data_IF_595452235977
#
_entry.id   IF_595452235977
#
_cell.length_a   1.000
_cell.length_b   1.000
_cell.length_c   1.000
_cell.angle_alpha   90.00
_cell.angle_beta   90.00
_cell.angle_gamma   90.00
#
_symmetry.space_group_name_H-M   'P 1'
#
loop_
_entity.id
_entity.type
_entity.pdbx_description
1 polymer ?
#
# COMPACT_ATOMS: atom_id res chain seq x y z
N UNK A 1 -6.62 -22.99 6.16
CA UNK A 1 -6.50 -21.78 6.34
C UNK A 1 -8.14 -21.05 6.40
N UNK A 2 -8.54 -20.78 7.49
CA UNK A 2 -9.71 -20.06 6.71
C UNK A 2 -9.60 -18.29 6.91
N UNK A 3 -10.20 -17.96 5.91
CA UNK A 3 -10.20 -16.09 5.26
C UNK A 3 -11.62 -16.00 5.54
N UNK A 4 -12.13 -14.75 5.75
CA UNK A 4 -13.09 -14.08 5.15
C UNK A 4 -12.89 -12.77 4.35
N UNK A 5 -14.00 -12.89 3.42
CA UNK A 5 -13.87 -11.45 2.45
C UNK A 5 -15.01 -10.75 2.39
N UNK A 6 -14.76 -9.46 2.21
CA UNK A 6 -16.00 -8.61 2.06
C UNK A 6 -15.46 -7.30 1.07
N UNK A 7 -17.08 -6.82 0.54
CA UNK A 7 -16.89 -5.47 -0.47
C UNK A 7 -17.32 -4.24 -0.04
N UNK A 8 -17.51 -3.16 -0.63
CA UNK A 8 -18.35 -2.17 0.19
C UNK A 8 -18.11 -1.36 -0.62
N UNK A 9 -18.98 -0.17 -1.05
CA UNK A 9 -18.57 1.25 -2.21
C UNK A 9 -19.08 2.37 -1.05
N UNK A 10 -17.96 2.98 -0.94
CA UNK A 10 -17.80 4.35 -0.57
C UNK A 10 -18.23 5.31 -1.55
N UNK A 11 -19.38 6.23 -1.57
CA UNK A 11 -20.55 7.28 -2.62
C UNK A 11 -19.06 8.77 -2.60
N UNK A 12 -18.47 8.78 -1.16
CA UNK A 12 -17.59 10.22 -0.77
C UNK A 12 -16.44 9.80 -0.07
N UNK A 13 -15.23 9.95 -0.28
CA UNK A 13 -14.02 10.04 0.71
C UNK A 13 -14.43 9.77 2.02
N UNK A 14 -14.03 8.67 2.84
CA UNK A 14 -14.66 9.32 4.38
C UNK A 14 -13.38 7.80 4.66
N UNK A 15 -13.06 8.64 6.23
CA UNK A 15 -11.84 7.45 7.09
C UNK A 15 -13.19 6.61 7.45
N UNK A 16 -12.41 5.32 7.66
CA UNK A 16 -12.81 4.11 8.09
C UNK A 16 -12.61 3.43 9.09
N UNK A 17 -13.23 3.91 10.28
CA UNK A 17 -12.44 2.77 11.78
C UNK A 17 -13.25 1.96 11.91
N UNK A 18 -12.30 0.60 12.39
CA UNK A 18 -12.89 -0.68 12.37
C UNK A 18 -12.38 -0.95 13.93
N UNK A 19 -13.25 -1.68 14.37
CA UNK A 19 -12.77 -2.44 15.82
C UNK A 19 -12.97 -3.94 15.77
N UNK A 20 -11.84 -4.30 16.25
CA UNK A 20 -11.67 -6.10 16.14
C UNK A 20 -11.45 -6.31 17.70
N UNK A 21 -12.08 -7.50 18.15
CA UNK A 21 -11.97 -8.43 19.30
C UNK A 21 -10.91 -9.52 18.94
N UNK A 22 -9.85 -9.57 19.88
CA UNK A 22 -9.05 -10.58 19.26
C UNK A 22 -8.51 -11.52 21.03
N UNK A 23 -8.10 -13.19 20.49
CA UNK A 23 -7.83 -14.08 21.51
C UNK A 23 -6.94 -13.01 22.18
N UNK A 24 -5.95 -13.61 23.10
CA UNK A 24 -4.51 -13.31 23.25
C UNK A 24 -3.45 -14.03 22.38
N UNK A 25 -3.73 -15.31 21.73
CA UNK A 25 -2.58 -16.01 20.60
C UNK A 25 -3.27 -15.60 19.26
N UNK A 26 -4.24 -14.61 19.11
CA UNK A 26 -4.28 -14.48 17.70
C UNK A 26 -3.78 -14.13 17.16
N UNK A 27 -3.58 -14.20 15.43
CA UNK A 27 -2.61 -13.52 14.54
C UNK A 27 -3.48 -13.23 13.16
N UNK A 28 -3.59 -12.09 12.97
CA UNK A 28 -4.60 -12.17 11.97
C UNK A 28 -4.02 -10.67 11.37
N UNK A 29 -4.00 -10.90 9.55
CA UNK A 29 -4.24 -9.87 8.94
C UNK A 29 -5.37 -9.56 8.28
N UNK A 30 -5.31 -8.05 8.24
CA UNK A 30 -6.54 -7.41 7.61
C UNK A 30 -5.93 -6.33 6.28
N UNK A 31 -6.74 -7.07 5.01
CA UNK A 31 -5.91 -6.16 3.81
C UNK A 31 -7.25 -5.70 3.50
N UNK A 32 -7.10 -4.38 2.74
CA UNK A 32 -8.23 -3.53 2.05
C UNK A 32 -7.14 -3.08 0.69
N UNK A 33 -8.60 -3.17 -0.39
CA UNK A 33 -7.98 -3.04 -1.59
C UNK A 33 -9.17 -2.33 -2.48
N UNK A 34 -8.76 -1.38 -3.26
CA UNK A 34 -9.62 -0.50 -4.01
C UNK A 34 -9.46 -1.31 -5.02
N UNK A 35 -10.65 -1.30 -5.95
CA UNK A 35 -11.46 -1.85 -7.08
C UNK A 35 -11.00 -3.51 -7.67
N UNK A 36 -10.36 -4.34 -6.89
CA UNK A 36 -9.91 -5.55 -6.91
C UNK A 36 -9.75 -5.90 -5.46
N UNK A 37 -10.00 -7.70 -5.19
CA UNK A 37 -9.86 -8.12 -4.31
C UNK A 37 -7.91 -8.60 -3.52
N UNK A 38 -8.19 -8.09 -2.21
CA UNK A 38 -6.50 -7.87 -1.81
C UNK A 38 -6.06 -9.16 -1.52
N UNK A 39 -4.57 -9.24 -1.57
CA UNK A 39 -4.00 -10.70 -1.97
C UNK A 39 -2.91 -10.34 -0.88
N UNK A 40 -2.08 -11.18 -0.22
CA UNK A 40 -1.57 -11.51 0.79
C UNK A 40 -0.07 -10.52 0.45
N UNK A 41 -0.14 -10.05 -0.98
CA UNK A 41 1.47 -8.98 -1.73
C UNK A 41 0.31 -7.91 -2.49
N UNK A 42 -0.69 -7.98 -2.46
CA UNK A 42 -1.17 -7.14 -3.03
C UNK A 42 -2.29 -6.59 -2.70
N UNK A 43 -2.37 -5.34 -1.92
CA UNK A 43 -3.09 -4.44 -1.33
C UNK A 43 -2.83 -3.34 -0.86
N UNK A 44 -3.97 -2.19 -0.72
CA UNK A 44 -2.97 -0.87 -0.45
C UNK A 44 -2.93 -0.26 0.78
N UNK A 45 -3.67 -1.53 1.60
CA UNK A 45 -3.63 -1.14 2.96
C UNK A 45 -3.62 -2.69 3.83
N UNK A 46 -3.01 -2.94 5.30
CA UNK A 46 -2.28 -3.99 5.72
C UNK A 46 -2.21 -3.78 7.26
N UNK A 47 -3.48 -3.86 8.02
CA UNK A 47 -3.18 -4.38 9.72
C UNK A 47 -2.47 -5.56 10.21
N UNK A 48 -1.76 -5.52 10.68
CA UNK A 48 -1.23 -6.50 11.41
C UNK A 48 -1.66 -6.84 12.69
N UNK A 49 -2.63 -7.72 13.45
CA UNK A 49 -3.47 -7.79 14.88
C UNK A 49 -3.01 -9.27 15.52
N UNK A 50 -2.02 -8.61 16.45
CA UNK A 50 -1.25 -9.65 17.17
C UNK A 50 -2.13 -9.42 18.52
N UNK A 51 -2.68 -9.97 18.94
CA UNK A 51 -3.69 -10.58 20.53
C UNK A 51 -2.73 -10.13 21.41
N UNK A 52 -1.82 -10.39 21.68
CA UNK A 52 -0.81 -10.72 22.88
C UNK A 52 -0.19 -9.08 23.21
N UNK A 53 -0.01 -8.05 21.72
CA UNK A 53 0.23 -6.39 21.59
C UNK A 53 -1.08 -5.88 21.85
N UNK A 54 -2.04 -6.30 21.99
CA UNK A 54 -3.38 -5.71 22.45
C UNK A 54 -3.15 -5.52 24.04
N UNK A 55 -3.22 -4.18 24.59
CA UNK A 55 -3.37 -3.76 25.92
C UNK A 55 -5.07 -4.56 26.09
N UNK A 56 -5.22 -5.22 26.94
CA UNK A 56 -6.30 -6.02 27.98
C UNK A 56 -6.98 -4.86 28.48
N UNK A 57 -8.24 -4.20 28.23
CA UNK A 57 -9.07 -3.67 28.93
C UNK A 57 -8.70 -3.35 30.49
N UNK A 58 -8.56 -2.51 30.99
CA UNK A 58 -7.75 -2.79 32.24
C UNK A 58 -9.10 -1.96 33.05
N UNK A 59 -10.03 -3.06 33.67
CA UNK A 59 -11.19 -2.78 34.33
C UNK A 59 -10.22 -2.15 35.35
N UNK A 60 -9.84 -0.90 36.34
CA UNK A 60 -9.17 -0.05 37.00
C UNK A 60 -10.08 -0.67 38.14
N UNK A 61 -9.76 -2.27 39.01
CA UNK A 61 -10.99 -2.39 40.08
C UNK A 61 -10.09 -1.35 41.13
N UNK A 62 -10.62 0.10 41.65
CA UNK A 62 -9.89 0.47 42.79
C UNK A 62 -10.07 -0.60 44.18
N UNK A 63 -9.10 -0.48 44.14
CA UNK A 63 -8.34 -1.27 45.67
C UNK A 63 -9.66 -1.09 46.72
N UNK A 64 -10.22 -2.19 47.79
CA UNK A 64 -10.90 -2.69 48.85
C UNK A 64 -10.40 -4.49 48.91
N UNK A 65 -9.57 -4.55 50.50
CA UNK A 65 -8.81 -5.79 50.58
C UNK A 65 -9.77 -6.71 50.45
N UNK A 66 -9.63 -8.15 50.64
CA UNK A 66 -9.94 -9.56 49.95
C UNK A 66 -10.84 -9.71 51.08
N UNK A 67 -11.97 -10.20 50.95
CA UNK A 67 -12.64 -10.99 51.50
C UNK A 67 -12.57 -12.80 51.02
N UNK A 68 -11.91 -13.94 51.40
CA UNK A 68 -11.84 -14.96 51.29
C UNK A 68 -12.95 -16.37 51.60
N UNK A 69 -13.57 -16.01 50.17
CA UNK A 69 -14.03 -17.42 49.65
C UNK A 69 -13.39 -18.36 48.92
N UNK A 70 -14.12 -19.86 49.39
CA UNK A 70 -13.69 -20.83 48.55
C UNK A 70 -14.62 -21.29 47.80
N UNK A 71 -14.59 -21.32 46.13
CA UNK A 71 -14.63 -22.85 45.60
C UNK A 71 -15.14 -22.89 44.54
N UNK A 72 -14.76 -23.64 43.35
CA UNK A 72 -15.17 -24.04 42.28
C UNK A 72 -14.46 -23.41 40.80
N UNK A 73 -13.87 -23.86 40.39
CA UNK A 73 -13.35 -24.44 39.22
C UNK A 73 -14.65 -22.73 38.19
N UNK A 74 -13.58 -21.95 37.92
CA UNK A 74 -13.78 -20.71 36.88
C UNK A 74 -13.75 -21.61 35.47
N UNK A 75 -14.53 -21.60 35.11
CA UNK A 75 -13.87 -21.60 33.55
C UNK A 75 -13.27 -20.35 33.24
N UNK A 76 -11.93 -20.23 32.30
CA UNK A 76 -11.43 -19.00 32.29
C UNK A 76 -12.35 -18.32 31.11
N UNK A 77 -13.49 -17.17 31.16
CA UNK A 77 -13.59 -16.40 30.07
C UNK A 77 -12.60 -16.36 29.13
N UNK A 78 -12.41 -16.39 27.88
CA UNK A 78 -11.57 -15.96 27.27
C UNK A 78 -11.48 -14.70 27.01
N UNK A 79 -10.37 -13.81 27.68
CA UNK A 79 -10.12 -12.71 27.25
C UNK A 79 -9.86 -11.89 26.16
N UNK A 80 -10.89 -11.56 25.80
CA UNK A 80 -11.38 -10.81 24.41
C UNK A 80 -10.79 -9.39 24.46
N UNK A 81 -9.73 -9.28 23.36
CA UNK A 81 -9.08 -7.75 22.86
C UNK A 81 -9.43 -7.13 22.37
N UNK A 82 -9.68 -5.72 22.41
CA UNK A 82 -10.10 -5.01 21.30
C UNK A 82 -9.21 -3.84 20.67
N UNK A 83 -9.27 -3.61 19.91
CA UNK A 83 -8.65 -2.76 18.75
C UNK A 83 -9.21 -2.11 17.84
N UNK A 84 -8.84 -0.83 18.02
CA UNK A 84 -9.43 0.11 16.61
C UNK A 84 -7.89 -0.03 16.04
N UNK A 85 -8.62 0.62 14.39
CA UNK A 85 -8.23 0.95 13.44
C UNK A 85 -8.69 1.79 12.43
N UNK A 86 -8.06 2.84 11.87
CA UNK A 86 -8.29 4.06 11.39
C UNK A 86 -7.76 4.23 9.82
N UNK A 87 -8.43 4.06 8.67
CA UNK A 87 -7.74 4.20 7.14
C UNK A 87 -8.74 5.15 6.53
N UNK A 88 -7.75 6.12 5.56
CA UNK A 88 -8.85 7.01 4.77
C UNK A 88 -8.78 6.38 3.25
N UNK A 89 -9.97 6.06 3.38
CA UNK A 89 -10.50 5.62 1.74
C UNK A 89 -10.92 6.73 0.94
N UNK A 90 -10.49 6.55 -0.47
CA UNK A 90 -11.22 7.30 -1.27
C UNK A 90 -12.71 6.96 -1.65
N UNK A 91 -13.67 8.13 -2.43
CA UNK A 91 -14.52 7.14 -2.80
C UNK A 91 -14.17 6.01 -4.07
N UNK A 92 -15.38 4.96 -4.24
CA UNK A 92 -14.98 3.94 -5.03
C UNK A 92 -15.22 2.66 -4.43
N UNK A 93 -15.20 1.28 -5.03
CA UNK A 93 -15.53 -0.13 -4.82
C UNK A 93 -14.13 -0.26 -3.70
N UNK A 94 -14.37 -0.95 -2.69
CA UNK A 94 -13.21 -1.58 -1.71
C UNK A 94 -13.24 -2.96 -1.42
N UNK A 95 -12.51 -3.71 -1.41
CA UNK A 95 -12.37 -5.19 -1.34
C UNK A 95 -11.83 -5.33 0.44
N UNK A 96 -12.49 -6.06 1.18
CA UNK A 96 -11.46 -6.29 2.12
C UNK A 96 -11.30 -7.69 2.38
N UNK A 97 -9.91 -8.50 3.27
CA UNK A 97 -10.16 -9.74 2.98
C UNK A 97 -9.07 -9.72 4.79
N UNK A 98 -9.75 -11.16 5.93
CA UNK A 98 -9.46 -10.84 6.75
C UNK A 98 -9.01 -12.32 6.85
N UNK A 99 -7.49 -12.74 7.39
CA UNK A 99 -6.65 -13.97 6.96
C UNK A 99 -6.26 -13.94 8.75
N UNK A 100 -6.82 -15.52 8.84
CA UNK A 100 -6.15 -16.01 10.31
C UNK A 100 -4.64 -16.89 9.97
N UNK A 101 -4.18 -16.13 10.76
CA UNK A 101 -2.36 -16.88 10.44
C UNK A 101 -2.42 -18.32 11.19
N UNK A 102 -3.04 -18.51 11.86
CA UNK A 102 -2.84 -19.42 13.24
C UNK A 102 -3.19 -20.89 11.93
N UNK A 103 -3.08 -22.03 12.83
CA UNK A 103 -4.43 -22.85 12.66
C UNK A 103 -5.46 -23.20 13.37
N UNK A 104 -4.98 -22.67 14.53
CA UNK A 104 -6.37 -22.14 15.46
C UNK A 104 -7.62 -21.22 15.19
N UNK A 105 -8.82 -21.87 14.66
CA UNK A 105 -10.03 -21.19 14.57
C UNK A 105 -10.17 -19.99 15.70
N UNK A 106 -10.11 -18.74 15.43
CA UNK A 106 -10.49 -17.82 16.16
C UNK A 106 -11.85 -17.01 15.52
N UNK A 107 -12.33 -16.78 16.41
CA UNK A 107 -13.87 -15.92 17.07
C UNK A 107 -13.45 -14.86 17.17
N UNK A 108 -13.63 -13.45 16.24
CA UNK A 108 -13.69 -12.42 16.23
C UNK A 108 -15.04 -11.59 16.18
N UNK A 109 -15.22 -10.18 16.85
CA UNK A 109 -15.85 -9.55 16.23
C UNK A 109 -15.41 -8.44 15.28
N UNK A 110 -16.10 -7.97 14.16
CA UNK A 110 -15.54 -6.95 13.71
C UNK A 110 -16.17 -5.87 13.44
N UNK A 111 -16.60 -4.97 13.91
CA UNK A 111 -17.10 -3.51 13.55
C UNK A 111 -16.94 -2.79 12.75
N UNK A 112 -17.39 -2.22 11.57
CA UNK A 112 -17.03 -1.70 10.70
C UNK A 112 -17.51 -0.14 11.15
N UNK A 113 -16.88 1.10 11.19
CA UNK A 113 -17.94 2.31 10.37
C UNK A 113 -17.38 3.32 10.12
N UNK A 114 -18.24 4.64 8.89
CA UNK A 114 -17.73 4.99 8.21
C UNK A 114 -17.90 6.47 8.95
N UNK A 115 -16.35 7.12 9.04
CA UNK A 115 -16.96 8.53 9.63
C UNK A 115 -15.88 9.80 8.90
N UNK A 116 -17.13 11.05 8.57
CA UNK A 116 -16.45 11.90 8.13
C UNK A 116 -15.71 13.01 9.04
N UNK A 117 -14.31 12.78 9.46
CA UNK A 117 -13.67 13.93 10.31
C UNK A 117 -14.33 15.25 9.60
N UNK A 118 -14.81 15.94 9.40
CA UNK A 118 -15.49 16.97 9.21
C UNK A 118 -14.70 18.16 9.80
N UNK A 119 -14.26 18.03 11.04
CA UNK A 119 -13.88 19.29 11.75
C UNK A 119 -12.45 18.79 12.15
N UNK A 120 -11.38 19.50 12.38
CA UNK A 120 -10.24 19.08 13.12
C UNK A 120 -9.05 18.02 12.30
N UNK A 121 -7.85 18.62 12.15
CA UNK A 121 -6.81 17.13 12.01
C UNK A 121 -6.42 16.59 12.94
N UNK A 122 -6.01 15.14 13.20
CA UNK A 122 -5.71 14.38 13.84
C UNK A 122 -4.08 15.47 14.48
N UNK A 123 -3.70 15.91 15.65
CA UNK A 123 -2.51 16.04 16.24
C UNK A 123 -2.18 17.74 15.60
N UNK A 124 -3.41 18.52 14.96
CA UNK A 124 -2.97 19.12 13.63
C UNK A 124 -2.29 19.32 13.25
N UNK A 125 -1.63 17.50 12.32
CA UNK A 125 -0.72 17.03 11.55
C UNK A 125 0.86 17.49 11.74
N UNK A 126 0.86 17.42 13.57
CA UNK A 126 1.81 17.84 14.36
C UNK A 126 2.97 18.98 13.86
N UNK A 127 2.45 19.89 12.99
CA UNK A 127 3.12 20.85 12.31
C UNK A 127 4.04 20.34 10.68
N UNK A 128 3.42 19.43 10.69
CA UNK A 128 4.49 18.17 9.88
C UNK A 128 3.94 17.78 7.86
N UNK A 129 2.69 18.62 8.36
CA UNK A 129 1.68 18.84 6.90
C UNK A 129 0.52 19.83 6.90
N UNK A 130 -0.19 19.70 6.38
CA UNK A 130 -1.27 20.42 5.68
C UNK A 130 -2.98 19.73 6.22
N UNK A 131 -3.29 20.19 6.86
CA UNK A 131 -5.19 20.03 7.13
C UNK A 131 -5.85 20.18 6.16
N UNK A 132 -6.21 19.24 5.74
CA UNK A 132 -7.31 19.32 4.32
C UNK A 132 -8.33 18.26 4.39
N UNK A 133 -9.49 18.89 4.83
CA UNK A 133 -11.21 17.70 5.22
C UNK A 133 -10.53 16.80 6.56
N UNK A 134 -10.12 17.29 6.78
CA UNK A 134 -9.81 16.43 8.57
C UNK A 134 -8.74 15.28 8.29
N UNK A 135 -8.19 15.62 7.20
CA UNK A 135 -6.88 14.78 6.96
C UNK A 135 -5.33 15.70 6.58
N UNK A 136 -4.54 14.54 6.93
CA UNK A 136 -2.79 15.56 7.45
C UNK A 136 -2.34 15.08 6.09
N UNK A 137 -2.23 16.07 4.95
CA UNK A 137 -1.58 16.10 3.94
C UNK A 137 0.04 16.55 4.47
N UNK A 138 0.96 15.04 4.77
CA UNK A 138 2.30 15.10 5.12
C UNK A 138 3.65 15.72 4.28
N UNK A 139 4.34 16.68 4.82
CA UNK A 139 5.98 16.70 4.00
C UNK A 139 6.65 15.74 3.54
N UNK A 140 7.08 15.70 2.74
CA UNK A 140 8.34 14.46 1.83
C UNK A 140 8.76 13.94 2.91
N UNK A 141 8.80 14.26 4.00
CA UNK A 141 9.75 13.39 5.02
C UNK A 141 8.89 12.75 6.32
N UNK A 142 7.81 12.98 6.13
CA UNK A 142 6.66 12.33 6.77
C UNK A 142 5.61 11.49 6.47
N UNK A 143 5.07 11.05 7.92
CA UNK A 143 3.59 9.79 7.11
C UNK A 143 2.78 9.85 8.36
N UNK A 144 1.86 9.08 8.27
CA UNK A 144 1.22 8.73 9.58
C UNK A 144 -0.11 9.58 9.52
N UNK A 145 -0.95 9.23 10.37
CA UNK A 145 -2.56 10.05 10.26
C UNK A 145 -2.03 11.13 10.67
N UNK A 146 -0.89 11.98 11.65
CA UNK A 146 -0.87 12.78 11.98
C UNK A 146 0.47 13.16 11.42
N UNK A 147 0.96 12.73 10.93
CA UNK A 147 2.72 13.32 10.44
C UNK A 147 3.93 12.90 11.05
N UNK A 148 3.71 12.47 12.26
CA UNK A 148 4.27 12.40 13.55
C UNK A 148 5.74 11.48 12.84
N UNK A 149 5.37 10.60 11.72
CA UNK A 149 6.03 9.40 11.70
C UNK A 149 6.98 9.87 10.40
N UNK A 150 8.25 9.95 10.97
CA UNK A 150 9.36 9.75 9.80
C UNK A 150 9.69 8.60 8.81
N UNK A 151 9.65 9.36 7.66
CA UNK A 151 9.76 8.25 6.56
C UNK A 151 11.11 8.47 6.02
N UNK A 152 11.59 6.58 6.24
CA UNK A 152 12.45 6.47 6.20
C UNK A 152 12.64 6.72 4.91
N UNK A 153 14.11 6.90 4.55
CA UNK A 153 14.68 6.71 2.81
C UNK A 153 14.09 5.98 2.54
N UNK A 154 13.50 5.96 1.35
CA UNK A 154 13.36 4.51 1.20
C UNK A 154 14.38 4.11 -0.39
N UNK A 155 15.41 4.09 0.03
CA UNK A 155 16.73 3.45 -0.45
C UNK A 155 15.96 1.87 -1.52
N UNK A 156 16.01 2.15 -2.18
CA UNK A 156 15.67 0.81 -3.32
C UNK A 156 14.21 0.15 -3.42
N UNK A 157 13.92 1.26 -3.26
CA UNK A 157 12.06 0.87 -2.99
C UNK A 157 11.78 -0.15 -2.06
N UNK A 158 12.93 0.00 -1.17
CA UNK A 158 12.23 -0.84 0.49
C UNK A 158 12.81 -2.16 -0.31
N UNK A 159 12.46 -2.85 -1.43
CA UNK A 159 12.51 -4.13 -2.52
C UNK A 159 14.67 -4.89 -2.20
N UNK A 160 15.48 -3.74 -1.68
CA UNK A 160 16.74 -3.84 -1.69
C UNK A 160 17.75 -3.79 -0.87
N UNK A 161 19.12 -4.17 -0.89
CA UNK A 161 20.49 -3.72 -0.39
C UNK A 161 21.00 -2.49 -1.46
N UNK A 162 21.31 -1.21 -0.31
CA UNK A 162 22.15 -0.48 -1.56
C UNK A 162 23.81 -0.60 -1.30
N UNK A 163 23.96 -0.97 -1.84
CA UNK A 163 25.67 -1.49 -2.36
C UNK A 163 26.58 -1.22 -3.40
N UNK A 164 27.61 -0.46 -3.29
CA UNK A 164 28.06 0.18 -3.81
C UNK A 164 27.86 0.94 -4.71
N UNK A 165 26.99 2.02 -4.58
CA UNK A 165 26.21 2.87 -5.75
C UNK A 165 24.77 2.72 -6.36
N UNK A 166 24.18 1.35 -5.82
CA UNK A 166 23.29 0.19 -6.80
C UNK A 166 22.24 -0.39 -5.64
N UNK A 167 21.30 -0.72 -6.13
CA UNK A 167 20.78 -1.62 -5.49
C UNK A 167 20.79 -3.16 -6.07
N UNK A 168 21.17 -3.99 -5.15
CA UNK A 168 20.88 -5.65 -5.19
C UNK A 168 19.57 -5.72 -4.36
N UNK A 169 18.32 -6.15 -5.47
CA UNK A 169 17.37 -6.50 -5.35
C UNK A 169 17.00 -7.73 -4.18
N UNK A 170 16.18 -7.73 -3.53
CA UNK A 170 15.43 -8.92 -2.95
C UNK A 170 14.93 -9.83 -4.04
N UNK A 171 14.90 -11.63 -3.63
CA UNK A 171 13.99 -12.01 -4.43
C UNK A 171 12.65 -11.50 -5.17
N UNK A 172 12.89 -11.70 -6.42
CA UNK A 172 11.55 -11.29 -7.13
C UNK A 172 10.88 -9.79 -7.55
N UNK A 173 12.08 -9.13 -6.88
CA UNK A 173 12.12 -7.87 -7.48
C UNK A 173 13.83 -7.57 -8.57
N UNK A 174 12.86 -6.25 -9.16
CA UNK A 174 13.83 -6.09 -10.03
C UNK A 174 13.64 -4.51 -10.88
N UNK A 175 15.04 -3.91 -11.62
CA UNK A 175 15.11 -2.73 -11.93
C UNK A 175 15.97 -1.86 -11.37
N UNK A 176 16.58 -1.19 -11.52
CA UNK A 176 17.48 0.02 -10.62
C UNK A 176 16.96 0.21 -9.31
N UNK A 177 15.88 0.60 -8.94
CA UNK A 177 15.34 1.17 -7.76
C UNK A 177 14.32 -0.33 -7.09
N UNK A 178 14.92 -1.64 -7.75
CA UNK A 178 13.67 -2.98 -7.27
C UNK A 178 12.59 -2.12 -7.02
N UNK A 179 11.90 -1.30 -7.94
CA UNK A 179 10.20 -0.93 -7.97
C UNK A 179 9.35 -1.87 -8.51
N UNK A 180 10.13 -2.89 -9.50
CA UNK A 180 9.26 -3.65 -10.54
C UNK A 180 9.38 -4.82 -9.80
N UNK A 181 7.87 -5.78 -9.67
CA UNK A 181 7.92 -7.47 -9.38
C UNK A 181 8.92 -7.91 -10.39
N UNK A 182 9.34 -9.16 -10.58
CA UNK A 182 10.15 -9.45 -11.60
C UNK A 182 9.04 -9.78 -13.23
N UNK A 183 7.52 -10.52 -12.60
CA UNK A 183 6.36 -11.26 -13.80
C UNK A 183 5.65 -9.46 -13.81
N UNK A 184 6.37 -8.24 -14.11
CA UNK A 184 5.75 -7.28 -14.15
C UNK A 184 6.75 -6.39 -15.11
N UNK A 185 6.40 -6.03 -16.74
CA UNK A 185 7.51 -5.25 -17.45
C UNK A 185 7.64 -3.79 -16.80
N UNK A 186 8.78 -3.35 -17.06
CA UNK A 186 9.15 -1.83 -16.76
C UNK A 186 8.39 -0.90 -17.27
N UNK A 187 7.87 -1.36 -18.55
CA UNK A 187 6.44 -0.47 -19.04
C UNK A 187 5.78 -1.69 -19.35
N UNK A 188 4.22 -1.56 -18.61
CA UNK A 188 3.59 -2.48 -18.74
C UNK A 188 2.84 -2.50 -20.41
N UNK A 189 2.96 -1.48 -20.96
CA UNK A 189 2.42 -1.15 -22.76
C UNK A 189 3.72 -0.79 -23.26
N UNK A 190 4.98 -1.35 -22.88
CA UNK A 190 6.25 -1.54 -24.05
C UNK A 190 6.39 -0.78 -24.78
N UNK A 191 6.15 0.73 -24.34
CA UNK A 191 6.35 2.13 -25.08
C UNK A 191 5.64 1.80 -26.26
N UNK A 192 4.20 1.53 -26.05
CA UNK A 192 3.78 0.96 -27.19
C UNK A 192 4.04 0.49 -28.40
N UNK A 193 4.83 -0.37 -28.56
CA UNK A 193 5.49 -0.97 -29.92
C UNK A 193 5.97 -2.32 -29.36
N UNK A 194 5.08 -3.06 -28.80
CA UNK A 194 5.07 -4.33 -28.26
C UNK A 194 4.45 -4.92 -27.00
N UNK A 195 4.41 -6.05 -26.29
CA UNK A 195 3.32 -6.98 -26.04
C UNK A 195 3.99 -6.86 -24.18
N UNK A 196 3.79 -6.93 -23.26
CA UNK A 196 4.03 -7.41 -21.87
C UNK A 196 3.57 -8.93 -21.55
N UNK A 197 4.68 -9.47 -21.62
CA UNK A 197 4.45 -11.06 -21.26
C UNK A 197 5.47 -11.65 -20.03
N UNK A 198 4.98 -12.10 -18.61
CA UNK A 198 5.41 -12.84 -18.06
C UNK A 198 7.04 -11.74 -17.11
N UNK A 199 6.66 -10.72 -17.28
CA UNK A 199 7.74 -9.69 -17.09
C UNK A 199 8.93 -9.23 -18.14
N UNK A 200 8.58 -9.89 -19.60
CA UNK A 200 9.14 -8.91 -20.57
C UNK A 200 8.20 -8.51 -21.31
N UNK A 201 8.83 -7.21 -22.15
CA UNK A 201 8.53 -6.79 -23.39
C UNK A 201 8.67 -7.46 -24.41
N UNK A 202 7.77 -8.06 -24.91
CA UNK A 202 8.10 -8.83 -26.71
C UNK A 202 7.87 -7.47 -27.99
N UNK A 203 9.25 -7.26 -28.57
CA UNK A 203 8.35 -5.79 -29.57
C UNK A 203 8.14 -6.28 -30.71
N UNK A 204 7.24 -5.34 -30.54
CA UNK A 204 6.51 -5.00 -32.16
C UNK A 204 7.74 -5.30 -33.62
N UNK A 205 7.68 -5.61 -35.04
CA UNK A 205 8.79 -5.60 -36.18
C UNK A 205 9.20 -4.20 -36.09
N UNK A 206 10.50 -3.94 -35.86
CA UNK A 206 11.79 -2.81 -36.17
C UNK A 206 11.34 -1.82 -35.05
N UNK A 207 11.32 -2.62 -33.87
CA UNK A 207 12.02 -1.70 -32.42
C UNK A 207 12.46 -2.77 -31.68
N UNK A 208 12.80 -2.54 -30.62
CA UNK A 208 13.97 -3.08 -29.90
C UNK A 208 14.05 -2.64 -28.37
N UNK A 209 14.74 -3.12 -27.73
CA UNK A 209 14.71 -2.39 -26.19
C UNK A 209 14.27 -3.12 -25.15
N UNK A 210 14.41 -3.04 -23.92
CA UNK A 210 13.53 -3.47 -22.72
C UNK A 210 12.23 -3.35 -22.35
N UNK A 211 11.85 -2.33 -23.38
CA UNK A 211 10.93 -1.49 -23.27
C UNK A 211 10.03 -1.24 -25.06
N UNK A 212 10.62 -1.91 -25.38
CA UNK A 212 10.64 -1.60 -26.71
C UNK A 212 10.71 -0.13 -27.75
N UNK A 213 11.33 0.60 -26.74
CA UNK A 213 12.05 2.20 -26.78
C UNK A 213 12.65 2.71 -28.23
N UNK A 214 13.21 1.58 -28.56
CA UNK A 214 14.40 2.10 -29.76
C UNK A 214 14.08 1.29 -31.01
N UNK A 215 13.64 2.39 -32.35
CA UNK A 215 13.26 1.80 -33.07
C UNK A 215 14.62 1.63 -34.06
N UNK A 216 14.47 0.54 -34.72
CA UNK A 216 15.17 -0.55 -35.35
C UNK A 216 15.79 0.12 -37.22
N UNK A 217 15.00 1.11 -37.18
CA UNK A 217 14.73 2.13 -38.62
C UNK A 217 15.60 3.23 -37.95
N UNK A 218 16.81 3.58 -37.98
CA UNK A 218 17.49 4.55 -38.14
C UNK A 218 17.13 5.48 -39.27
N UNK A 219 16.82 6.63 -38.54
CA UNK A 219 16.02 8.17 -39.09
C UNK A 219 17.15 7.91 -40.53
N UNK A 220 16.39 7.03 -42.01
CA UNK A 220 16.89 7.84 -42.87
C UNK A 220 16.94 9.54 -42.63
N UNK A 221 17.95 10.12 -42.19
CA UNK A 221 18.17 12.03 -42.65
C UNK A 221 17.81 12.02 -43.61
N UNK A 222 16.70 12.52 -44.26
CA UNK A 222 16.31 13.64 -45.69
C UNK A 222 17.29 14.54 -45.16
N UNK A 223 18.59 14.28 -45.68
CA UNK A 223 18.87 15.15 -46.35
C UNK A 223 18.55 16.14 -47.33
N UNK A 224 17.68 16.78 -46.97
CA UNK A 224 16.96 17.94 -48.04
C UNK A 224 18.08 18.60 -48.73
N UNK A 225 18.80 18.05 -49.07
CA UNK A 225 19.55 19.20 -50.50
C UNK A 225 18.80 19.85 -50.99
N UNK A 226 18.79 21.02 -50.29
CA UNK A 226 18.03 22.33 -50.93
C UNK A 226 19.26 22.46 -52.19
N UNK A 227 18.72 22.76 -53.18
CA UNK A 227 19.27 23.21 -54.53
C UNK A 227 18.29 24.30 -54.19
N UNK A 228 19.47 25.04 -53.85
CA UNK A 228 19.14 26.84 -53.92
C UNK A 228 19.73 27.23 -55.20
N UNK A 229 19.16 26.99 -56.64
CA UNK A 229 18.97 27.65 -57.31
C UNK A 229 19.55 29.35 -57.08
N UNK A 230 20.63 29.61 -57.43
CA UNK A 230 20.77 30.83 -57.30
C UNK A 230 20.66 31.16 -59.52
N UNK A 231 19.37 31.81 -59.34
CA UNK A 231 19.87 32.87 -60.52
C UNK A 231 20.78 33.77 -60.82
N UNK A 232 22.02 33.40 -61.64
CA UNK A 232 22.75 34.23 -61.92
C UNK A 232 22.24 35.38 -62.29
N UNK A 233 22.72 36.62 -61.31
CA UNK A 233 22.30 38.35 -62.13
C UNK A 233 23.47 38.62 -63.36
N UNK A 234 22.94 38.71 -64.28
CA UNK A 234 23.64 39.14 -65.05
C UNK A 234 24.04 40.77 -64.96
N UNK A 235 25.30 40.96 -65.12
CA UNK A 235 25.61 42.47 -65.56
C UNK A 235 25.56 42.88 -66.69
N UNK A 236 24.95 44.34 -66.69
CA UNK A 236 24.85 44.88 -67.82
C UNK A 236 24.14 44.77 -68.81
#
# INVERSE_FOLDING_TARGET
>A
MGFWTGQWRLTVPAWIIYNVSLSHDANLGVFIRQNTMPSRVNYDFIDRLAGNRVQAGSLKSSSTKPFRVRRSTLSEVPQTRETSRMHYLNSGLWYIAIVNDRAKEEHITFLMQETMLLEGCPNDCTGQGTCSLGRCVCFSDFHGADCSLLRKPQVCSGHGEYIKGKCDCYPQWKGDECATFFSDCVDPACSGNGTCQAGLCTCDPGFTGEACEKSKFLSTARAFLLFILFKKVEKI
#
